data_IF_944420708684
#
_entry.id   IF_944420708684
#
_cell.length_a   1.000
_cell.length_b   1.000
_cell.length_c   1.000
_cell.angle_alpha   90.00
_cell.angle_beta   90.00
_cell.angle_gamma   90.00
#
_symmetry.space_group_name_H-M   'P 1'
#
loop_
_entity.id
_entity.type
_entity.pdbx_description
1 polymer ?
#
# COMPACT_ATOMS: atom_id res chain seq x y z
N UNK A 1 -1.62 12.51 22.41
CA UNK A 1 -2.45 12.71 21.46
C UNK A 1 -1.85 13.38 20.22
N UNK A 2 -1.29 14.63 19.66
CA UNK A 2 -0.75 14.77 18.86
C UNK A 2 0.74 14.53 18.16
N UNK A 3 1.57 13.79 19.06
CA UNK A 3 2.33 13.16 18.95
C UNK A 3 2.05 11.73 17.82
N UNK A 4 1.14 10.84 18.54
CA UNK A 4 0.54 10.27 17.93
C UNK A 4 -0.55 10.22 16.45
N UNK A 5 -0.94 11.40 16.16
CA UNK A 5 -1.35 11.71 15.07
C UNK A 5 -0.51 11.56 13.94
N UNK A 6 0.77 12.36 14.75
CA UNK A 6 2.23 12.62 13.65
C UNK A 6 2.31 11.19 13.12
N UNK A 7 2.80 10.76 14.26
CA UNK A 7 3.25 9.33 14.10
C UNK A 7 2.22 8.76 13.17
N UNK A 8 1.55 8.54 13.28
CA UNK A 8 0.25 7.99 12.16
C UNK A 8 0.26 8.31 10.78
N UNK A 9 0.32 9.38 10.92
CA UNK A 9 0.35 10.08 9.37
C UNK A 9 1.52 10.00 8.70
N UNK A 10 3.10 9.92 9.63
CA UNK A 10 4.01 9.65 9.32
C UNK A 10 4.70 9.73 8.37
N UNK A 11 4.73 11.52 7.64
CA UNK A 11 5.45 12.52 6.98
C UNK A 11 7.07 12.11 7.36
N UNK A 12 7.63 11.42 5.99
CA UNK A 12 8.61 11.45 5.65
C UNK A 12 9.38 11.90 4.35
N UNK A 13 10.32 12.30 3.91
CA UNK A 13 11.04 13.41 2.98
C UNK A 13 12.29 12.73 2.93
N UNK A 14 12.36 12.49 1.52
CA UNK A 14 13.27 11.47 1.11
C UNK A 14 13.47 12.13 -0.80
N UNK A 15 13.84 10.92 -1.48
CA UNK A 15 14.40 11.44 -2.46
C UNK A 15 13.67 10.28 -3.57
N UNK A 16 13.06 10.87 -4.90
CA UNK A 16 12.85 10.24 -5.67
C UNK A 16 14.17 9.62 -6.93
N UNK A 17 14.54 8.72 -7.32
CA UNK A 17 15.62 8.62 -8.01
C UNK A 17 15.41 7.88 -9.04
N UNK A 18 15.76 7.89 -10.51
CA UNK A 18 15.56 7.24 -11.55
C UNK A 18 16.76 6.22 -11.84
N UNK A 19 16.16 5.03 -11.85
CA UNK A 19 17.82 3.60 -12.28
C UNK A 19 16.95 3.62 -13.99
N UNK A 20 17.97 3.94 -14.72
CA UNK A 20 18.39 2.82 -15.86
C UNK A 20 17.66 1.54 -16.07
N UNK A 21 17.37 0.91 -16.97
CA UNK A 21 17.38 -0.67 -16.91
C UNK A 21 17.42 -0.71 -18.18
N UNK A 22 19.07 -1.89 -17.92
CA UNK A 22 19.82 -2.16 -19.43
C UNK A 22 18.82 -2.84 -20.30
N UNK A 23 19.29 -2.24 -21.77
CA UNK A 23 18.65 -2.61 -22.96
C UNK A 23 17.19 -2.13 -22.89
N UNK A 24 16.65 -1.26 -21.91
CA UNK A 24 15.80 -0.58 -21.97
C UNK A 24 15.65 1.34 -22.07
N UNK A 25 14.69 1.85 -22.27
CA UNK A 25 14.50 3.55 -23.16
C UNK A 25 14.02 3.92 -21.56
N UNK A 26 12.84 3.25 -20.77
CA UNK A 26 12.34 3.87 -19.66
C UNK A 26 12.84 3.39 -18.64
N UNK A 27 13.51 4.25 -17.57
CA UNK A 27 13.87 3.85 -16.03
C UNK A 27 12.68 3.43 -15.31
N UNK A 28 12.51 2.80 -14.25
CA UNK A 28 11.89 2.89 -13.16
C UNK A 28 12.50 3.86 -12.18
N UNK A 29 11.76 4.59 -11.27
CA UNK A 29 11.75 5.30 -10.22
C UNK A 29 12.05 4.36 -9.01
N UNK A 30 12.79 5.15 -7.80
CA UNK A 30 12.64 4.53 -6.47
C UNK A 30 12.33 5.42 -5.58
N UNK A 31 11.79 5.39 -4.53
CA UNK A 31 12.11 6.40 -3.34
C UNK A 31 12.62 6.20 -2.28
N UNK A 32 13.60 6.91 -1.84
CA UNK A 32 14.69 6.66 -0.51
C UNK A 32 14.41 7.81 0.65
N UNK A 33 14.99 7.65 1.41
CA UNK A 33 14.68 8.64 2.60
C UNK A 33 16.47 8.37 2.93
N UNK A 34 16.97 7.58 2.34
CA UNK A 34 18.43 7.42 2.61
C UNK A 34 19.32 8.06 1.52
N UNK A 35 19.09 8.46 0.79
CA UNK A 35 19.52 9.22 -0.79
C UNK A 35 21.24 8.91 -0.36
N UNK A 36 22.02 8.96 0.76
CA UNK A 36 23.13 9.06 1.14
C UNK A 36 23.92 8.00 0.56
N UNK A 37 23.25 6.46 0.62
CA UNK A 37 23.78 5.13 0.85
C UNK A 37 23.44 4.94 -0.70
N UNK A 38 23.51 5.59 -1.39
CA UNK A 38 23.23 5.20 -3.12
C UNK A 38 24.13 4.90 -3.56
N UNK A 39 25.12 5.05 -3.49
CA UNK A 39 26.59 4.41 -4.03
C UNK A 39 27.27 2.61 -3.66
N UNK A 40 25.33 2.31 -2.12
CA UNK A 40 26.04 1.15 -1.91
C UNK A 40 25.20 0.44 -2.01
N UNK A 41 23.99 0.49 -3.05
CA UNK A 41 23.23 -0.21 -3.67
C UNK A 41 23.97 -1.38 -4.27
N UNK A 42 23.56 -2.06 -4.20
CA UNK A 42 24.01 -3.91 -4.84
C UNK A 42 23.15 -4.97 -5.53
N UNK A 43 21.74 -4.19 -4.94
CA UNK A 43 20.79 -5.03 -5.77
C UNK A 43 19.48 -4.25 -6.09
N UNK A 44 18.27 -4.57 -6.30
CA UNK A 44 17.20 -3.93 -6.71
C UNK A 44 15.74 -4.61 -6.16
N UNK A 45 14.98 -4.21 -5.09
CA UNK A 45 14.02 -5.13 -5.23
C UNK A 45 12.42 -4.90 -5.59
N UNK A 46 11.78 -5.55 -6.37
CA UNK A 46 10.25 -5.20 -6.93
C UNK A 46 9.53 -5.46 -6.28
N UNK A 47 8.48 -5.07 -5.56
CA UNK A 47 7.13 -5.58 -5.20
C UNK A 47 6.63 -6.67 -6.22
N UNK A 48 5.70 -7.89 -5.96
CA UNK A 48 5.13 -8.51 -6.78
C UNK A 48 4.08 -8.05 -7.54
N UNK A 49 3.43 -6.99 -6.95
CA UNK A 49 2.44 -6.21 -7.76
C UNK A 49 2.77 -4.96 -8.59
N UNK A 50 3.86 -4.97 -8.48
CA UNK A 50 4.13 -3.21 -9.46
C UNK A 50 4.68 -3.68 -10.50
N UNK A 51 4.02 -2.98 -11.52
CA UNK A 51 3.87 -2.33 -12.96
C UNK A 51 5.40 -2.92 -13.73
N UNK A 52 5.98 -2.82 -12.98
CA UNK A 52 7.43 -2.97 -13.67
C UNK A 52 8.22 -4.79 -13.46
N UNK A 53 7.33 -5.64 -13.15
CA UNK A 53 7.37 -6.73 -13.13
C UNK A 53 7.73 -7.43 -14.82
N UNK A 54 6.40 -7.09 -15.29
CA UNK A 54 6.36 -7.94 -16.69
C UNK A 54 7.36 -7.20 -17.15
N UNK A 55 7.65 -6.11 -17.32
CA UNK A 55 8.65 -5.62 -18.42
C UNK A 55 10.07 -5.94 -18.01
N UNK A 56 10.64 -5.82 -16.43
CA UNK A 56 11.76 -6.58 -16.19
C UNK A 56 12.11 -8.16 -16.46
N UNK A 57 10.89 -8.69 -16.55
CA UNK A 57 10.99 -10.00 -16.14
C UNK A 57 11.43 -10.58 -17.82
N UNK A 58 12.67 -11.13 -17.84
CA UNK A 58 13.21 -12.21 -19.25
C UNK A 58 12.52 -13.52 -19.49
N UNK A 59 13.01 -13.62 -20.62
CA UNK A 59 11.99 -15.39 -21.36
C UNK A 59 12.64 -16.22 -20.64
N UNK A 60 14.24 -16.01 -19.80
CA UNK A 60 14.76 -17.09 -19.10
C UNK A 60 14.25 -17.91 -18.11
N UNK A 61 13.95 -16.45 -17.12
CA UNK A 61 13.19 -16.09 -15.77
C UNK A 61 11.55 -16.31 -15.84
N UNK A 62 10.71 -16.00 -16.93
CA UNK A 62 9.49 -16.24 -17.02
C UNK A 62 8.86 -17.47 -16.11
N UNK A 63 9.50 -18.49 -15.78
CA UNK A 63 8.82 -19.36 -15.31
C UNK A 63 9.71 -19.57 -13.79
N UNK A 64 10.03 -18.93 -13.31
CA UNK A 64 10.41 -19.06 -11.81
C UNK A 64 9.78 -18.03 -11.57
N UNK A 65 9.63 -16.92 -12.22
CA UNK A 65 9.01 -15.24 -11.96
C UNK A 65 7.44 -15.53 -11.85
N UNK A 66 6.70 -16.38 -12.61
CA UNK A 66 4.87 -16.58 -12.45
C UNK A 66 5.32 -17.48 -11.54
N UNK A 67 5.95 -18.80 -11.26
CA UNK A 67 5.74 -19.30 -10.12
C UNK A 67 5.84 -18.98 -8.85
N UNK A 68 6.70 -18.10 -8.57
CA UNK A 68 6.95 -17.09 -7.64
C UNK A 68 5.56 -16.01 -7.42
N UNK A 69 5.35 -15.20 -8.51
CA UNK A 69 4.63 -14.56 -8.44
C UNK A 69 3.27 -15.58 -7.62
N UNK A 70 2.44 -16.59 -8.24
CA UNK A 70 1.66 -17.69 -7.42
C UNK A 70 2.16 -17.64 -6.30
N UNK A 71 2.75 -18.03 -6.16
CA UNK A 71 3.22 -18.47 -4.34
C UNK A 71 2.90 -17.22 -3.20
N UNK A 72 2.84 -15.74 -3.76
CA UNK A 72 2.98 -15.04 -3.03
C UNK A 72 1.62 -14.18 -3.01
N UNK A 73 0.76 -14.39 -4.14
CA UNK A 73 -0.81 -13.78 -4.24
C UNK A 73 -1.63 -13.94 -3.26
N UNK A 74 -1.68 -14.90 -2.40
CA UNK A 74 -2.66 -15.09 -1.45
C UNK A 74 -2.27 -15.33 -0.40
N UNK A 75 -1.13 -14.36 0.22
CA UNK A 75 -0.58 -13.91 1.23
C UNK A 75 -1.35 -12.60 1.38
N UNK A 76 -1.82 -11.96 2.15
CA UNK A 76 -2.12 -10.68 2.70
C UNK A 76 -0.80 -9.99 2.83
N UNK A 77 -0.70 -8.71 2.91
CA UNK A 77 0.23 -7.63 3.55
C UNK A 77 0.41 -7.51 5.27
N UNK A 78 -0.37 -8.11 5.71
CA UNK A 78 -0.01 -8.27 6.98
C UNK A 78 0.50 -9.58 7.50
N UNK A 79 0.83 -10.16 6.92
CA UNK A 79 1.05 -11.61 6.66
C UNK A 79 2.80 -11.62 6.27
N UNK A 80 2.87 -11.21 5.22
CA UNK A 80 4.36 -10.39 4.46
C UNK A 80 4.80 -9.22 5.55
N UNK A 81 4.41 -8.62 6.11
CA UNK A 81 5.39 -7.97 7.58
C UNK A 81 5.59 -8.81 8.32
N UNK A 82 4.82 -9.85 8.70
CA UNK A 82 5.07 -10.92 9.87
C UNK A 82 5.95 -11.59 9.95
N UNK A 83 6.34 -12.14 8.64
CA UNK A 83 7.16 -13.10 8.37
C UNK A 83 8.63 -12.49 7.87
N UNK A 84 9.42 -13.43 8.86
CA UNK A 84 10.91 -12.86 8.58
C UNK A 84 11.86 -13.91 7.63
N UNK A 85 10.77 -14.77 6.87
CA UNK A 85 11.22 -15.96 5.83
C UNK A 85 12.13 -14.93 5.14
N UNK A 86 13.09 -15.02 4.36
CA UNK A 86 13.37 -14.54 3.07
C UNK A 86 12.99 -15.12 1.65
N UNK A 87 12.58 -14.74 1.29
CA UNK A 87 12.29 -15.12 -0.58
C UNK A 87 12.33 -14.00 -1.44
N UNK A 88 12.44 -14.58 -2.28
CA UNK A 88 12.27 -13.54 -3.86
C UNK A 88 12.68 -14.55 -4.94
N UNK A 89 12.79 -13.62 -6.17
CA UNK A 89 13.26 -14.85 -7.50
C UNK A 89 13.88 -13.36 -8.50
N UNK A 90 15.03 -13.61 -8.82
CA UNK A 90 15.90 -13.07 -10.16
C UNK A 90 15.30 -12.94 -11.29
N UNK A 91 14.53 -11.71 -11.79
CA UNK A 91 14.38 -11.46 -13.49
C UNK A 91 14.67 -11.69 -14.14
N UNK A 92 16.00 -11.73 -14.30
CA UNK A 92 17.20 -12.24 -15.51
C UNK A 92 17.32 -10.29 -15.58
N UNK A 93 16.86 -9.06 -15.51
CA UNK A 93 16.93 -8.30 -15.58
C UNK A 93 18.23 -7.27 -14.93
N UNK A 94 19.05 -6.13 -14.84
CA UNK A 94 19.78 -5.59 -14.88
C UNK A 94 19.21 -3.76 -14.51
N UNK A 95 19.33 -3.00 -13.36
CA UNK A 95 19.37 -1.82 -13.46
C UNK A 95 20.84 -1.19 -13.54
N UNK A 96 20.76 0.21 -13.86
CA UNK A 96 22.32 0.84 -13.34
C UNK A 96 22.32 1.76 -12.75
N UNK A 97 23.23 1.28 -11.42
CA UNK A 97 23.09 2.67 -10.88
C UNK A 97 23.54 4.04 -11.52
N UNK A 98 22.94 5.07 -10.94
CA UNK A 98 23.39 6.37 -11.52
C UNK A 98 24.27 7.32 -11.26
N UNK A 99 25.50 6.79 -10.12
CA UNK A 99 26.44 7.41 -9.80
C UNK A 99 27.26 6.53 -9.91
N UNK A 100 27.52 5.75 -9.81
CA UNK A 100 28.55 4.62 -9.87
C UNK A 100 28.69 3.64 -11.28
N UNK A 101 27.79 3.85 -12.35
CA UNK A 101 27.62 3.11 -13.12
C UNK A 101 27.27 1.60 -13.29
N UNK A 102 27.65 1.32 -11.88
CA UNK A 102 27.67 0.08 -11.83
C UNK A 102 26.02 -1.31 -12.03
N UNK A 103 26.35 -2.36 -13.07
CA UNK A 103 24.64 -2.71 -13.46
C UNK A 103 24.60 -3.75 -12.12
N UNK A 104 23.36 -3.35 -11.49
CA UNK A 104 22.56 -4.25 -10.34
C UNK A 104 21.34 -4.97 -10.73
N UNK A 105 21.38 -6.20 -10.06
CA UNK A 105 20.81 -7.25 -10.51
C UNK A 105 19.12 -6.81 -9.78
N UNK A 106 18.03 -6.90 -10.86
CA UNK A 106 16.64 -6.82 -10.57
C UNK A 106 15.89 -7.92 -9.84
N UNK A 107 15.73 -8.03 -8.65
CA UNK A 107 14.87 -9.12 -7.82
C UNK A 107 13.21 -8.35 -7.74
N UNK A 108 12.48 -9.48 -7.43
CA UNK A 108 11.01 -9.33 -7.29
C UNK A 108 10.95 -10.07 -5.60
N UNK A 109 10.89 -9.23 -4.76
CA UNK A 109 10.19 -9.95 -3.32
C UNK A 109 9.00 -9.42 -2.60
N UNK A 110 8.54 -10.23 -1.80
CA UNK A 110 7.29 -9.78 -0.96
C UNK A 110 7.46 -9.19 -0.03
N UNK A 111 8.77 -8.58 0.79
CA UNK A 111 9.13 -7.69 1.75
C UNK A 111 9.11 -6.88 1.01
N UNK A 112 9.29 -6.15 -0.04
CA UNK A 112 8.39 -4.86 -0.57
C UNK A 112 6.93 -4.81 -0.96
N UNK A 113 6.51 -3.78 -0.53
CA UNK A 113 4.71 -3.27 -0.51
C UNK A 113 4.71 -2.30 -1.35
N UNK A 114 3.65 -2.75 -2.56
CA UNK A 114 3.03 -1.69 -3.68
C UNK A 114 2.64 -0.30 -3.42
N UNK A 115 2.24 -0.51 -2.26
CA UNK A 115 1.09 0.55 -1.50
C UNK A 115 2.15 1.78 -1.09
N UNK A 116 3.63 1.42 -0.30
CA UNK A 116 4.61 2.32 0.08
C UNK A 116 5.50 3.02 -1.25
N UNK A 117 5.84 3.99 -1.12
CA UNK A 117 6.68 5.07 -2.45
C UNK A 117 6.05 4.58 -3.66
N UNK A 118 7.01 3.60 -4.40
CA UNK A 118 7.06 2.85 -6.37
C UNK A 118 6.60 1.80 -6.48
N UNK A 119 6.79 0.57 -5.46
CA UNK A 119 6.82 -0.28 -5.45
C UNK A 119 7.83 -0.97 -5.75
N UNK A 120 8.75 -0.12 -5.73
CA UNK A 120 10.18 -0.21 -5.96
C UNK A 120 11.48 0.02 -4.88
N UNK A 121 12.48 -0.52 -4.69
CA UNK A 121 13.52 -0.11 -3.59
C UNK A 121 14.92 -0.20 -4.73
N UNK A 122 15.62 0.37 -3.69
CA UNK A 122 17.14 0.44 -3.87
C UNK A 122 17.60 -0.14 -2.35
N UNK A 123 18.58 -1.44 -2.77
CA UNK A 123 18.72 -2.81 -1.99
C UNK A 123 20.03 -2.06 -0.98
N UNK A 124 20.32 -1.63 -0.08
CA UNK A 124 21.80 -1.18 0.71
C UNK A 124 21.57 -2.18 1.84
N UNK A 125 22.33 -3.31 1.36
CA UNK A 125 22.25 -4.46 2.85
C UNK A 125 23.49 -4.30 3.66
N UNK A 126 24.02 -3.00 3.38
CA UNK A 126 25.36 -2.94 4.61
C UNK A 126 24.52 -2.04 5.73
N UNK A 127 23.25 -1.41 5.79
CA UNK A 127 22.85 -0.42 6.04
C UNK A 127 21.65 -0.79 6.66
N UNK A 128 20.97 -1.53 6.11
CA UNK A 128 19.40 -2.04 6.36
C UNK A 128 19.42 -3.79 6.53
N UNK A 129 18.31 -3.94 7.30
CA UNK A 129 18.61 -5.31 7.96
C UNK A 129 18.09 -6.35 7.31
N UNK A 130 16.72 -6.19 6.59
CA UNK A 130 16.19 -6.34 5.45
C UNK A 130 16.69 -7.04 4.45
N UNK A 131 17.14 -5.55 3.91
CA UNK A 131 18.52 -5.73 2.63
C UNK A 131 19.60 -6.52 2.75
N UNK A 132 19.91 -7.07 4.20
CA UNK A 132 21.25 -7.61 4.77
C UNK A 132 20.81 -9.10 4.59
N UNK A 133 19.77 -9.20 5.16
CA UNK A 133 18.82 -10.80 4.91
C UNK A 133 18.78 -11.58 3.95
N UNK A 134 18.06 -10.67 3.21
CA UNK A 134 18.48 -11.12 1.14
C UNK A 134 19.47 -11.26 0.88
N UNK A 135 20.81 -9.97 0.87
CA UNK A 135 21.85 -10.47 0.27
C UNK A 135 22.62 -10.85 0.82
N UNK A 136 22.65 -12.01 2.02
CA UNK A 136 23.53 -13.07 2.61
C UNK A 136 22.80 -14.62 1.95
N UNK A 137 21.35 -14.32 1.97
CA UNK A 137 20.63 -15.69 1.42
C UNK A 137 20.66 -15.98 -0.38
N UNK A 138 20.73 -14.56 -1.32
CA UNK A 138 21.44 -14.56 -2.46
C UNK A 138 22.36 -14.75 -3.12
N UNK A 139 23.51 -14.58 -1.85
CA UNK A 139 25.22 -14.14 -2.07
C UNK A 139 25.53 -13.11 -2.31
N UNK A 140 24.93 -11.70 -2.08
CA UNK A 140 24.84 -10.87 -3.31
C UNK A 140 26.10 -9.54 -2.53
N UNK A 141 26.73 -9.13 -2.91
CA UNK A 141 27.74 -8.18 -2.45
C UNK A 141 27.36 -7.21 -0.79
N UNK A 142 27.90 -6.90 0.04
CA UNK A 142 27.63 -6.45 0.93
C UNK A 142 28.76 -4.69 1.16
N UNK A 143 28.09 -3.77 1.04
CA UNK A 143 29.21 -2.77 0.82
C UNK A 143 29.20 -1.36 1.77
N UNK A 144 30.04 -1.11 3.29
CA UNK A 144 29.96 -0.29 4.13
C UNK A 144 30.03 0.95 3.41
N UNK A 145 29.33 2.14 3.35
CA UNK A 145 29.39 3.50 3.33
C UNK A 145 29.42 4.32 4.65
N UNK A 146 29.29 3.53 5.81
CA UNK A 146 29.93 4.64 7.04
C UNK A 146 31.31 4.23 7.93
N UNK A 147 31.62 4.67 8.12
CA UNK A 147 33.48 4.49 8.92
C UNK A 147 33.29 3.52 9.74
N UNK A 148 34.15 2.65 10.34
CA UNK A 148 33.77 1.52 11.18
C UNK A 148 32.75 1.10 11.04
N UNK A 149 31.71 0.77 10.41
CA UNK A 149 30.87 0.18 9.94
C UNK A 149 31.10 -1.69 9.65
N UNK A 150 31.46 -2.47 11.14
CA UNK A 150 31.57 -4.23 10.74
C UNK A 150 30.28 -4.83 10.21
N UNK A 151 30.06 -5.21 8.88
CA UNK A 151 29.06 -5.94 8.64
C UNK A 151 29.03 -7.42 8.26
N UNK A 152 30.24 -8.13 9.23
CA UNK A 152 30.26 -9.44 8.77
C UNK A 152 29.54 -10.27 9.54
N UNK A 153 28.43 -9.97 10.40
CA UNK A 153 27.26 -10.66 11.14
C UNK A 153 26.08 -10.20 10.86
N UNK A 154 26.28 -8.73 10.84
CA UNK A 154 24.70 -8.00 10.44
C UNK A 154 24.87 -6.56 10.09
N UNK A 155 23.50 -6.12 9.82
CA UNK A 155 23.85 -4.69 9.00
C UNK A 155 24.38 -3.83 9.86
N UNK A 156 24.74 -2.56 9.48
CA UNK A 156 25.11 -1.53 9.99
C UNK A 156 24.04 -0.36 9.66
N UNK A 157 22.49 -0.43 10.78
CA UNK A 157 21.58 0.69 10.85
C UNK A 157 21.64 1.64 11.39
N UNK A 158 22.78 2.11 11.99
CA UNK A 158 22.87 4.00 12.35
C UNK A 158 22.89 4.89 11.02
N UNK A 159 22.18 5.86 11.62
CA UNK A 159 22.15 7.20 10.50
C UNK A 159 22.37 8.34 10.90
N UNK A 160 23.87 7.81 11.81
CA UNK A 160 24.90 8.42 12.44
C UNK A 160 26.36 8.08 11.86
N UNK A 161 27.31 8.92 11.57
CA UNK A 161 28.82 8.97 11.29
C UNK A 161 29.36 9.32 9.94
N UNK A 162 30.70 9.27 9.75
CA UNK A 162 31.32 8.80 8.84
C UNK A 162 31.23 8.60 7.40
N UNK A 163 30.89 9.54 6.26
CA UNK A 163 30.53 8.20 4.69
C UNK A 163 32.27 8.41 4.18
N UNK A 164 32.12 6.79 3.71
CA UNK A 164 33.23 6.44 2.89
C UNK A 164 32.94 5.93 1.61
N UNK A 165 33.80 5.66 0.70
CA UNK A 165 33.66 4.74 -0.50
C UNK A 165 32.58 5.10 -1.08
N UNK A 166 31.81 6.76 -0.69
CA UNK A 166 30.37 7.09 -1.62
C UNK A 166 30.91 9.01 -2.19
N UNK A 167 32.06 8.36 -2.99
CA UNK A 167 32.24 9.69 -4.01
C UNK A 167 32.82 10.74 -3.38
N UNK A 168 31.67 12.09 -3.92
CA UNK A 168 31.62 13.30 -3.28
C UNK A 168 31.21 13.20 -1.90
N UNK A 169 30.65 12.45 -1.58
CA UNK A 169 30.16 12.33 -0.21
C UNK A 169 31.01 12.10 1.09
N UNK A 170 32.31 11.56 0.20
CA UNK A 170 33.20 11.00 1.70
C UNK A 170 34.20 12.23 2.64
N UNK A 171 34.10 11.47 4.25
CA UNK A 171 34.11 12.61 5.00
C UNK A 171 33.11 13.46 5.57
N UNK A 172 32.25 13.46 4.78
CA UNK A 172 30.84 13.84 5.42
C UNK A 172 30.05 13.38 6.39
N UNK A 173 29.35 14.13 7.35
CA UNK A 173 28.68 13.39 8.68
C UNK A 173 27.42 12.97 7.68
N UNK A 174 26.67 11.40 7.84
CA UNK A 174 25.60 11.22 7.14
C UNK A 174 24.05 12.21 6.68
N UNK A 175 24.08 13.01 8.09
CA UNK A 175 23.10 14.13 8.44
C UNK A 175 23.24 15.25 6.59
N UNK A 176 24.74 15.59 6.75
CA UNK A 176 25.03 16.61 5.75
C UNK A 176 24.88 15.83 4.16
N UNK A 177 25.13 14.21 4.06
CA UNK A 177 25.29 13.63 3.26
C UNK A 177 24.28 13.64 2.32
N UNK A 178 22.90 13.29 3.23
CA UNK A 178 21.92 13.22 2.78
C UNK A 178 21.53 14.41 1.82
N UNK A 179 21.58 15.80 2.37
CA UNK A 179 21.02 17.02 1.84
C UNK A 179 21.95 17.44 0.70
N UNK A 180 23.16 16.75 0.34
CA UNK A 180 24.24 16.91 -0.33
C UNK A 180 23.65 15.99 -1.55
N UNK A 181 23.50 15.19 -1.39
CA UNK A 181 22.89 14.10 -2.39
C UNK A 181 21.50 14.40 -2.72
N UNK A 182 20.19 14.85 -1.98
CA UNK A 182 19.03 15.50 -2.26
C UNK A 182 19.63 16.79 -3.48
N UNK A 183 20.35 17.73 -3.47
CA UNK A 183 20.77 18.86 -4.16
C UNK A 183 21.68 17.73 -5.20
N UNK A 184 22.40 17.19 -5.25
CA UNK A 184 22.90 16.90 -6.45
C UNK A 184 21.82 15.99 -7.00
N UNK A 185 21.20 15.29 -6.70
CA UNK A 185 19.61 14.60 -7.11
C UNK A 185 18.69 15.54 -8.48
N UNK A 186 18.91 16.64 -7.55
CA UNK A 186 17.93 17.69 -8.01
C UNK A 186 19.08 18.45 -9.31
N UNK A 187 19.88 18.75 -8.86
CA UNK A 187 20.97 19.72 -9.71
C UNK A 187 20.94 18.98 -10.84
N UNK A 188 21.30 17.61 -11.40
CA UNK A 188 21.88 16.32 -12.30
C UNK A 188 20.32 16.11 -12.67
N UNK A 189 18.91 16.70 -12.59
CA UNK A 189 18.02 15.74 -13.09
C UNK A 189 17.38 14.60 -12.96
N UNK A 190 18.27 13.66 -11.94
CA UNK A 190 18.78 12.27 -11.44
C UNK A 190 17.38 11.71 -11.04
N UNK A 191 16.54 12.75 -10.43
CA UNK A 191 15.13 12.78 -9.60
C UNK A 191 14.77 14.51 -8.98
N UNK A 192 14.18 13.53 -7.87
CA UNK A 192 13.45 15.00 -7.02
C UNK A 192 13.39 14.61 -5.83
N UNK A 193 13.24 15.55 -4.68
CA UNK A 193 12.96 15.99 -3.21
C UNK A 193 11.54 15.30 -3.34
N UNK A 194 11.35 14.68 -2.20
CA UNK A 194 9.30 14.62 -2.35
C UNK A 194 9.42 14.00 -0.80
N UNK A 195 8.43 14.77 -0.62
CA UNK A 195 7.34 14.06 0.88
C UNK A 195 6.49 12.74 0.42
N UNK A 196 6.37 11.98 1.28
CA UNK A 196 5.17 11.03 1.25
C UNK A 196 4.88 10.69 2.91
N UNK A 197 3.77 10.41 3.13
CA UNK A 197 2.97 10.06 3.84
C UNK A 197 2.86 8.78 4.51
N UNK A 198 2.95 7.72 5.60
CA UNK A 198 2.83 6.49 5.36
C UNK A 198 1.30 6.26 5.82
N UNK A 199 0.23 7.24 5.70
CA UNK A 199 -0.91 7.41 6.13
C UNK A 199 -1.41 6.98 4.75
N UNK A 200 -2.64 6.30 4.35
CA UNK A 200 -2.71 5.17 3.25
C UNK A 200 -4.58 5.72 3.21
N UNK A 201 -5.58 5.74 2.17
CA UNK A 201 -6.16 5.96 1.69
C UNK A 201 -7.26 4.91 3.21
N UNK A 202 -7.89 5.32 2.72
CA UNK A 202 -8.84 4.17 3.88
C UNK A 202 -10.39 3.92 3.41
N UNK A 203 -10.23 2.64 2.57
CA UNK A 203 -11.27 1.73 2.15
C UNK A 203 -12.49 1.72 3.09
N UNK A 204 -13.78 2.87 2.47
CA UNK A 204 -14.85 2.53 2.83
C UNK A 204 -15.63 1.35 2.58
N UNK A 205 -15.24 -0.06 3.17
CA UNK A 205 -15.86 -1.34 2.71
C UNK A 205 -15.11 -1.90 3.37
N UNK A 206 -15.71 -3.06 3.79
CA UNK A 206 -15.69 -4.68 4.45
C UNK A 206 -15.76 -5.82 3.98
N UNK A 207 -15.27 -6.71 3.69
CA UNK A 207 -15.60 -8.36 3.10
C UNK A 207 -15.81 -8.70 4.70
N UNK A 208 -16.82 -8.39 5.01
CA UNK A 208 -17.67 -9.24 6.09
C UNK A 208 -18.77 -8.80 5.86
N UNK A 209 -19.98 -10.02 6.39
CA UNK A 209 -21.12 -9.99 6.27
C UNK A 209 -22.03 -8.75 7.52
N UNK A 210 -21.50 -8.46 8.80
CA UNK A 210 -22.08 -7.83 9.98
C UNK A 210 -21.39 -6.57 9.44
N UNK A 211 -22.50 -5.22 9.14
CA UNK A 211 -22.16 -4.57 8.79
C UNK A 211 -23.04 -3.61 7.42
N UNK A 212 -23.55 -2.34 7.68
CA UNK A 212 -24.53 -1.84 6.78
C UNK A 212 -24.29 -1.88 5.33
N UNK A 213 -25.09 -2.99 4.74
CA UNK A 213 -24.81 -3.01 3.09
C UNK A 213 -24.72 -1.70 2.33
N UNK A 214 -23.71 -1.64 0.91
CA UNK A 214 -23.94 -0.59 0.25
C UNK A 214 -24.93 -0.81 -0.39
N UNK A 215 -25.66 0.73 -0.61
CA UNK A 215 -27.07 0.44 -1.92
C UNK A 215 -26.40 0.70 -3.26
N UNK A 216 -25.54 -0.30 -3.49
CA UNK A 216 -25.28 -0.66 -4.58
C UNK A 216 -25.21 -1.51 -5.63
N UNK A 217 -25.13 -1.56 -7.54
CA UNK A 217 -25.43 -2.69 -8.16
C UNK A 217 -24.53 -2.22 -9.29
N UNK A 218 -23.90 -3.44 -10.06
CA UNK A 218 -22.76 -2.99 -11.08
C UNK A 218 -23.28 -3.09 -12.44
N UNK A 219 -23.03 -2.41 -13.53
CA UNK A 219 -23.40 -2.15 -14.98
C UNK A 219 -22.21 -2.44 -15.78
N UNK A 220 -21.40 -3.25 -16.37
CA UNK A 220 -20.29 -2.91 -17.34
C UNK A 220 -19.44 -2.40 -16.00
N UNK A 221 -19.21 -2.82 -15.08
CA UNK A 221 -17.84 -3.00 -14.10
C UNK A 221 -18.24 -1.45 -13.66
N UNK A 222 -19.84 -0.44 -13.87
CA UNK A 222 -19.81 0.73 -13.03
C UNK A 222 -20.54 0.52 -12.04
N UNK A 223 -20.39 1.47 -10.78
CA UNK A 223 -21.35 1.26 -9.47
C UNK A 223 -22.55 2.32 -9.94
N UNK A 224 -23.40 1.85 -9.84
CA UNK A 224 -25.07 2.19 -9.92
C UNK A 224 -25.34 1.94 -8.23
N UNK A 225 -26.38 3.72 -8.00
CA UNK A 225 -27.06 3.78 -6.38
C UNK A 225 -28.56 3.28 -7.05
N UNK A 226 -28.85 1.98 -5.80
CA UNK A 226 -30.45 2.07 -5.74
C UNK A 226 -31.17 3.31 -5.23
N UNK A 227 -32.15 2.97 -6.33
CA UNK A 227 -33.15 4.28 -5.69
C UNK A 227 -33.72 4.78 -4.51
N UNK A 228 -33.94 5.62 -4.25
CA UNK A 228 -33.58 5.84 -2.24
C UNK A 228 -35.22 5.60 -1.85
N UNK A 229 -36.40 5.61 -2.44
CA UNK A 229 -37.58 4.96 -2.79
C UNK A 229 -37.52 2.90 -2.16
N UNK A 230 -35.98 2.61 -2.39
CA UNK A 230 -36.16 1.16 -2.21
C UNK A 230 -34.86 0.63 -1.14
N UNK A 231 -34.70 2.09 -0.41
CA UNK A 231 -33.96 1.44 1.31
C UNK A 231 -34.89 1.16 1.84
N UNK A 232 -34.48 0.98 3.76
CA UNK A 232 -33.27 0.52 3.47
C UNK A 232 -32.93 -0.68 2.84
N UNK A 233 -31.50 -0.77 2.00
CA UNK A 233 -31.10 -2.28 1.85
C UNK A 233 -30.73 -2.98 3.08
N UNK A 234 -31.71 -4.35 3.19
CA UNK A 234 -31.34 -5.71 4.28
C UNK A 234 -30.48 -6.29 4.07
N UNK A 235 -29.92 -6.81 4.89
CA UNK A 235 -28.55 -8.17 5.49
C UNK A 235 -29.64 -9.24 4.64
N UNK A 236 -29.22 -9.92 3.74
CA UNK A 236 -30.02 -11.26 3.53
C UNK A 236 -29.17 -12.45 4.10
N UNK A 237 -30.45 -13.07 4.06
CA UNK A 237 -29.94 -14.40 4.88
C UNK A 237 -28.89 -15.52 3.94
N UNK A 238 -27.89 -15.72 5.27
CA UNK A 238 -26.43 -16.48 4.53
C UNK A 238 -26.18 -17.75 5.04
N UNK A 239 -26.03 -19.03 4.20
CA UNK A 239 -25.71 -20.01 5.00
C UNK A 239 -24.37 -19.93 5.78
N UNK A 240 -23.23 -19.48 5.64
CA UNK A 240 -22.35 -19.31 5.85
C UNK A 240 -21.71 -17.66 5.70
N UNK A 241 -21.12 -17.60 7.15
CA UNK A 241 -20.43 -16.11 7.24
C UNK A 241 -19.18 -15.94 6.66
N UNK A 242 -18.32 -16.94 6.32
CA UNK A 242 -16.96 -16.93 5.69
C UNK A 242 -17.44 -16.44 4.02
N UNK A 243 -15.81 -15.87 3.51
CA UNK A 243 -15.63 -15.73 2.46
C UNK A 243 -16.30 -17.51 1.78
N UNK A 244 -16.56 -17.13 0.24
CA UNK A 244 -16.68 -17.99 -0.81
C UNK A 244 -15.67 -18.76 -1.11
N UNK A 245 -15.81 -19.87 -1.58
CA UNK A 245 -14.69 -20.83 -2.27
C UNK A 245 -13.58 -20.12 -3.26
N UNK A 246 -14.19 -19.15 -3.54
CA UNK A 246 -13.95 -18.02 -4.94
C UNK A 246 -12.80 -16.99 -4.01
N UNK A 247 -13.04 -16.83 -3.34
CA UNK A 247 -12.67 -15.71 -2.07
C UNK A 247 -13.86 -14.58 -1.94
N UNK A 248 -14.21 -14.38 -2.56
CA UNK A 248 -15.79 -13.17 -2.41
C UNK A 248 -15.77 -12.56 -1.00
N UNK A 249 -16.14 -11.57 -0.83
CA UNK A 249 -16.99 -11.55 0.54
C UNK A 249 -18.28 -12.42 1.02
N UNK A 250 -18.36 -12.67 2.17
CA UNK A 250 -19.65 -13.47 2.60
C UNK A 250 -21.04 -13.62 2.15
N UNK A 251 -21.33 -11.82 1.84
CA UNK A 251 -22.37 -11.65 0.53
C UNK A 251 -22.36 -12.29 -0.38
N UNK A 252 -21.18 -12.83 -0.92
CA UNK A 252 -21.53 -13.91 -2.27
C UNK A 252 -22.16 -15.31 -2.11
N UNK A 253 -22.19 -15.02 -0.87
CA UNK A 253 -22.80 -17.22 0.02
C UNK A 253 -24.18 -16.93 -0.25
N UNK A 254 -25.27 -15.59 -0.35
CA UNK A 254 -26.37 -15.48 -0.47
C UNK A 254 -27.36 -15.65 -1.75
N UNK A 255 -28.44 -16.13 -1.63
CA UNK A 255 -28.70 -16.59 -2.98
C UNK A 255 -29.96 -15.18 -3.02
N UNK A 256 -30.21 -14.25 -2.59
CA UNK A 256 -31.17 -13.21 -2.66
C UNK A 256 -30.57 -12.03 -2.45
N UNK A 257 -29.69 -11.74 -3.49
CA UNK A 257 -28.29 -11.00 -4.00
C UNK A 257 -28.08 -10.42 -4.89
N UNK A 258 -29.20 -9.77 -5.90
CA UNK A 258 -29.32 -8.84 -7.01
C UNK A 258 -30.28 -8.24 -7.23
N UNK A 259 -30.00 -7.32 -7.78
CA UNK A 259 -30.77 -6.02 -8.26
C UNK A 259 -31.59 -6.19 -9.87
N UNK A 260 -33.01 -6.58 -9.56
CA UNK A 260 -33.47 -6.15 -10.89
C UNK A 260 -34.00 -4.34 -10.92
N UNK A 261 -33.31 -4.30 -12.01
CA UNK A 261 -33.66 -2.12 -11.80
C UNK A 261 -34.65 -2.44 -12.94
N UNK A 262 -35.65 -3.32 -13.42
CA UNK A 262 -36.98 -2.99 -13.76
C UNK A 262 -37.89 -2.71 -12.96
N UNK A 263 -37.29 -3.85 -11.91
CA UNK A 263 -38.86 -4.16 -10.80
C UNK A 263 -38.77 -3.32 -9.37
N UNK A 264 -37.41 -2.85 -9.47
CA UNK A 264 -37.12 -2.13 -8.27
C UNK A 264 -36.65 -3.19 -7.24
N UNK A 265 -36.51 -4.40 -7.46
CA UNK A 265 -36.43 -5.19 -6.07
C UNK A 265 -35.17 -6.25 -6.08
N UNK A 266 -34.49 -6.56 -4.84
CA UNK A 266 -33.60 -7.54 -4.56
C UNK A 266 -34.28 -9.36 -5.44
N UNK A 267 -33.46 -9.70 -6.12
CA UNK A 267 -33.21 -11.22 -6.66
C UNK A 267 -32.92 -11.79 -6.18
N UNK A 268 -32.91 -13.33 -7.06
CA UNK A 268 -31.87 -14.17 -6.45
C UNK A 268 -30.75 -14.25 -7.68
N UNK A 269 -29.72 -13.90 -7.40
CA UNK A 269 -28.42 -14.08 -8.22
C UNK A 269 -28.15 -14.83 -9.04
N UNK A 270 -29.35 -16.01 -9.18
CA UNK A 270 -29.10 -17.00 -10.42
C UNK A 270 -30.05 -16.09 -11.60
N UNK A 271 -30.49 -15.18 -11.42
CA UNK A 271 -31.55 -14.48 -12.53
C UNK A 271 -30.38 -13.16 -13.17
N UNK A 272 -29.27 -12.76 -12.58
CA UNK A 272 -28.02 -11.98 -13.02
C UNK A 272 -28.07 -12.77 -14.82
N UNK A 273 -28.24 -11.39 -15.65
CA UNK A 273 -27.95 -11.32 -17.29
C UNK A 273 -26.85 -10.47 -17.50
N UNK A 274 -26.95 -9.44 -16.69
CA UNK A 274 -25.93 -8.09 -17.09
C UNK A 274 -26.66 -7.22 -18.27
N UNK A 275 -28.34 -7.56 -18.21
CA UNK A 275 -28.89 -6.63 -18.93
C UNK A 275 -30.28 -5.69 -18.19
N UNK A 276 -30.99 -6.71 -17.44
CA UNK A 276 -32.21 -6.42 -16.30
C UNK A 276 -31.90 -6.25 -14.73
N UNK A 277 -31.44 -7.61 -14.83
CA UNK A 277 -30.63 -7.93 -13.38
C UNK A 277 -29.50 -7.89 -13.00
N UNK A 278 -28.66 -6.96 -11.92
CA UNK A 278 -27.45 -6.17 -12.15
C UNK A 278 -27.02 -7.47 -10.47
N UNK A 279 -25.26 -7.61 -10.35
CA UNK A 279 -24.71 -7.98 -9.25
C UNK A 279 -25.05 -6.92 -8.38
N UNK A 280 -25.53 -7.20 -7.51
CA UNK A 280 -25.36 -6.05 -6.05
C UNK A 280 -24.07 -6.27 -5.20
N UNK A 281 -23.48 -4.92 -4.89
CA UNK A 281 -22.25 -5.04 -3.81
C UNK A 281 -22.07 -5.93 -2.58
N UNK A 282 -21.02 -6.72 -2.82
CA UNK A 282 -20.66 -8.19 -1.47
C UNK A 282 -20.10 -7.21 -0.71
N UNK A 283 -19.16 -6.01 -0.58
CA UNK A 283 -18.89 -5.62 1.11
C UNK A 283 -20.24 -5.22 1.78
N UNK A 284 -19.73 -5.08 2.82
CA UNK A 284 -20.85 -3.88 3.86
C UNK A 284 -19.85 -2.47 4.11
N UNK A 285 -20.27 -1.68 4.65
CA UNK A 285 -19.36 -0.45 5.29
C UNK A 285 -18.77 -1.24 6.59
N UNK A 286 -18.08 -0.23 7.03
CA UNK A 286 -16.71 -0.29 8.24
C UNK A 286 -18.01 -0.08 9.46
N UNK A 287 -17.77 -0.72 10.44
CA UNK A 287 -18.79 -0.47 11.99
C UNK A 287 -18.43 0.82 11.80
N UNK A 288 -17.53 1.59 12.07
CA UNK A 288 -17.61 2.98 12.72
C UNK A 288 -18.47 3.89 11.41
N UNK A 289 -19.30 3.11 10.22
CA UNK A 289 -19.93 3.96 8.96
C UNK A 289 -21.79 4.58 9.99
N UNK A 290 -21.88 3.84 11.07
CA UNK A 290 -22.93 4.32 11.82
C UNK A 290 -22.46 4.75 13.35
N UNK A 291 -21.18 4.80 13.80
CA UNK A 291 -21.10 4.88 15.19
C UNK A 291 -20.25 6.62 15.24
N UNK A 292 -19.52 6.50 13.95
CA UNK A 292 -19.00 8.05 13.85
C UNK A 292 -19.98 9.14 13.47
N UNK A 293 -20.86 9.05 13.57
CA UNK A 293 -22.03 10.04 13.07
C UNK A 293 -23.23 9.79 14.58
N UNK A 294 -23.38 9.29 15.02
CA UNK A 294 -23.81 9.14 16.83
C UNK A 294 -24.16 10.31 17.36
N UNK A 295 -23.36 11.41 17.16
CA UNK A 295 -23.21 12.42 17.92
C UNK A 295 -24.49 13.33 17.67
N UNK A 296 -24.42 13.40 16.17
CA UNK A 296 -25.40 13.95 15.55
C UNK A 296 -26.81 13.69 15.57
N UNK A 297 -26.85 12.52 15.90
CA UNK A 297 -28.48 11.99 16.11
C UNK A 297 -29.14 12.22 17.44
N UNK A 298 -27.87 12.62 18.57
CA UNK A 298 -28.32 13.10 20.01
C UNK A 298 -29.14 15.02 19.91
N UNK A 299 -28.03 15.39 18.23
CA UNK A 299 -28.62 17.06 18.56
C UNK A 299 -30.28 17.11 17.65
N UNK A 300 -30.81 15.99 17.20
CA UNK A 300 -32.02 15.91 16.41
C UNK A 300 -32.70 14.58 16.34
N UNK A 301 -33.08 13.78 17.68
CA UNK A 301 -33.56 12.88 17.74
C UNK A 301 -34.60 12.42 16.98
N UNK A 302 -35.46 13.16 17.12
CA UNK A 302 -36.93 13.29 16.52
C UNK A 302 -36.98 13.84 15.20
N UNK A 303 -35.76 14.04 14.50
CA UNK A 303 -35.85 14.19 12.80
C UNK A 303 -36.31 12.90 12.02
N UNK A 304 -36.94 12.38 11.26
CA UNK A 304 -37.14 11.53 10.66
C UNK A 304 -37.31 11.94 9.11
N UNK A 305 -36.70 13.39 8.84
CA UNK A 305 -36.76 13.50 7.53
C UNK A 305 -34.52 13.69 7.26
N UNK A 306 -33.95 14.01 8.05
CA UNK A 306 -32.51 14.02 8.02
C UNK A 306 -31.99 13.52 9.33
N UNK A 307 -30.42 13.29 9.28
CA UNK A 307 -29.54 12.58 10.67
C UNK A 307 -29.79 14.04 11.72
N UNK A 308 -29.39 14.89 11.05
CA UNK A 308 -29.80 16.11 12.05
C UNK A 308 -30.45 17.20 10.81
N UNK A 309 -31.44 18.43 11.62
CA UNK A 309 -31.99 19.31 11.04
C UNK A 309 -30.71 20.36 10.57
N UNK A 310 -30.87 21.21 9.69
CA UNK A 310 -29.98 22.40 9.76
C UNK A 310 -29.97 23.50 11.03
N UNK A 311 -30.96 23.64 11.41
CA UNK A 311 -31.18 25.02 12.96
C UNK A 311 -30.32 24.02 14.26
N UNK A 312 -30.60 22.82 14.07
CA UNK A 312 -29.87 21.95 15.41
C UNK A 312 -28.45 21.89 14.92
N UNK A 313 -28.41 21.62 13.73
CA UNK A 313 -26.65 21.42 13.72
C UNK A 313 -26.02 22.72 13.64
N UNK A 314 -26.65 23.84 13.21
CA UNK A 314 -25.81 25.23 13.08
C UNK A 314 -25.75 25.83 15.20
N UNK A 315 -26.79 25.50 15.85
CA UNK A 315 -26.74 25.72 16.99
C UNK A 315 -25.63 24.40 17.92
N UNK A 316 -25.39 23.53 17.43
CA UNK A 316 -24.73 22.36 18.12
C UNK A 316 -23.53 22.15 17.73
N UNK A 317 -22.74 22.43 16.21
CA UNK A 317 -22.12 21.95 15.88
C UNK A 317 -20.32 21.97 16.54
N UNK A 318 -20.57 23.30 17.38
CA UNK A 318 -19.29 23.60 18.33
C UNK A 318 -19.62 22.82 19.25
N UNK A 319 -18.89 21.52 19.84
CA UNK A 319 -19.10 21.07 20.81
C UNK A 319 -17.94 21.47 21.77
N UNK A 320 -18.45 21.91 23.00
CA UNK A 320 -17.83 22.56 24.02
C UNK A 320 -17.10 21.57 25.12
N UNK A 321 -17.83 20.45 25.28
CA UNK A 321 -16.88 19.38 25.66
C UNK A 321 -17.29 17.86 25.39
N UNK A 322 -16.61 16.82 25.12
CA UNK A 322 -16.90 16.32 24.69
C UNK A 322 -16.09 14.81 25.58
N UNK A 323 -16.91 14.01 26.19
CA UNK A 323 -16.16 12.80 27.31
C UNK A 323 -16.10 11.18 26.59
N UNK A 324 -15.38 10.65 26.07
CA UNK A 324 -15.29 9.40 25.18
C UNK A 324 -14.24 8.33 25.54
N UNK A 325 -13.92 7.33 24.62
CA UNK A 325 -12.88 6.37 24.90
C UNK A 325 -11.56 7.11 24.42
N UNK A 326 -10.27 6.55 24.43
CA UNK A 326 -8.90 7.36 23.77
C UNK A 326 -8.80 6.19 22.36
N UNK A 327 -9.84 4.96 22.37
CA UNK A 327 -9.68 5.16 20.59
C UNK A 327 -10.25 5.90 19.79
N UNK A 328 -11.28 6.93 20.50
CA UNK A 328 -11.32 8.03 19.48
C UNK A 328 -10.86 8.85 19.01
N UNK A 329 -9.18 9.21 19.55
CA UNK A 329 -8.82 10.24 19.55
C UNK A 329 -7.50 10.06 18.82
#
# INVERSE_FOLDING_TARGET
LKETQRNWIGRSEGAEMRFAIKGQDEPFTIFTTRADTVFGVTFMVLAPESEYVARVTTEEQRSEVEAYLQMVKNRTERERIADRRVTGVFTGSYAINPLTKAEIPIYISDYVLSGYGTGAIMAVPAHDSRDYAFAKHFNLPIIPRIEGADVSEQSFDAKEGVMINSGFLNGMQVKDAIQAMKEHITNTGLGRVKVNYRLRDAVFSRQRYWGEPFPVYYKDGMPYMLPEECLPLLLPEVSDFKPTTTGEPPLGNADLWAWDEKNNQVVSKSLIDNVSVFPLELCTMPGFAGSSAYYLRYMDNHNDAALVGKEANDYWRQVNLYIGGTEHA
#
